data_IF_697482110102
#
_entry.id   IF_697482110102
#
_cell.length_a   1.000
_cell.length_b   1.000
_cell.length_c   1.000
_cell.angle_alpha   90.00
_cell.angle_beta   90.00
_cell.angle_gamma   90.00
#
_symmetry.space_group_name_H-M   'P 1'
#
loop_
_entity.id
_entity.type
_entity.pdbx_description
1 polymer ?
#
# COMPACT_ATOMS: atom_id res chain seq x y z
N UNK A 1 -9.48 -3.93 32.24
CA UNK A 1 -7.58 -3.55 32.16
C UNK A 1 -7.69 -2.82 31.26
N UNK A 2 -7.13 -1.55 31.80
CA UNK A 2 -7.21 -0.21 31.25
C UNK A 2 -6.09 -0.44 29.94
N UNK A 3 -6.41 0.03 28.97
CA UNK A 3 -5.47 0.24 27.95
C UNK A 3 -5.16 1.54 28.04
N UNK A 4 -4.09 1.40 28.02
CA UNK A 4 -3.06 2.67 27.75
C UNK A 4 -2.44 2.92 26.31
N UNK A 5 -3.09 4.21 25.98
CA UNK A 5 -2.63 4.10 24.82
C UNK A 5 -1.18 4.17 23.86
N UNK A 6 -0.76 3.58 23.62
CA UNK A 6 0.00 3.15 23.06
C UNK A 6 0.65 4.87 22.50
N UNK A 7 1.91 5.65 22.75
CA UNK A 7 2.05 6.30 22.67
C UNK A 7 2.45 6.29 20.99
N UNK A 8 1.88 7.39 20.45
CA UNK A 8 1.95 7.84 18.99
C UNK A 8 3.60 8.46 18.39
N UNK A 9 4.65 7.84 18.03
CA UNK A 9 5.55 8.50 17.81
C UNK A 9 5.59 9.62 16.03
N UNK A 10 4.77 9.35 15.55
CA UNK A 10 4.84 9.12 14.30
C UNK A 10 3.04 9.30 13.78
N UNK A 11 2.63 9.91 13.09
CA UNK A 11 1.33 9.93 12.31
C UNK A 11 1.60 10.64 11.29
N UNK A 12 0.60 10.59 10.13
CA UNK A 12 0.68 10.93 8.97
C UNK A 12 -1.01 10.79 8.92
N UNK A 13 -1.58 12.26 8.85
CA UNK A 13 -3.17 12.09 8.72
C UNK A 13 -2.99 12.48 7.14
N UNK A 14 -4.49 11.69 6.63
CA UNK A 14 -5.26 11.76 5.75
C UNK A 14 -5.39 13.48 5.47
N UNK A 15 -4.54 13.81 4.66
CA UNK A 15 -5.08 15.84 4.08
C UNK A 15 -5.36 15.80 2.40
N UNK A 16 -5.68 16.42 1.91
CA UNK A 16 -6.02 16.77 0.55
C UNK A 16 -5.26 18.05 -0.23
N UNK A 17 -4.70 18.11 -0.76
CA UNK A 17 -4.17 19.55 -1.29
C UNK A 17 -5.63 19.47 -2.28
N UNK A 18 -5.75 21.12 -2.57
CA UNK A 18 -7.21 21.52 -3.54
C UNK A 18 -7.16 20.84 -4.74
N UNK A 19 -6.06 20.49 -5.39
CA UNK A 19 -5.99 19.78 -6.74
C UNK A 19 -6.11 18.38 -6.77
N UNK A 20 -5.64 17.77 -5.31
CA UNK A 20 -6.26 15.99 -5.09
C UNK A 20 -8.12 16.15 -5.19
N UNK A 21 -8.21 16.76 -4.18
CA UNK A 21 -9.52 16.83 -4.11
C UNK A 21 -10.72 17.21 -5.64
N UNK A 22 -10.01 18.31 -6.42
CA UNK A 22 -10.92 18.30 -7.70
C UNK A 22 -10.58 17.34 -8.58
N UNK A 23 -9.42 16.32 -8.44
CA UNK A 23 -9.51 15.24 -9.25
C UNK A 23 -10.81 14.31 -8.56
N UNK A 24 -10.13 13.95 -7.56
CA UNK A 24 -11.57 13.19 -6.77
C UNK A 24 -12.72 13.36 -7.49
N UNK A 25 -13.50 14.60 -7.15
CA UNK A 25 -14.72 14.90 -7.45
C UNK A 25 -15.17 14.59 -8.94
N UNK A 26 -14.13 14.75 -10.03
CA UNK A 26 -14.05 14.47 -11.33
C UNK A 26 -14.09 13.02 -11.64
N UNK A 27 -12.73 12.43 -10.82
CA UNK A 27 -12.91 10.70 -10.68
C UNK A 27 -14.91 9.97 -10.41
N UNK A 28 -15.25 10.63 -9.96
CA UNK A 28 -16.87 10.15 -9.21
C UNK A 28 -17.88 10.69 -9.96
N UNK A 29 -17.77 11.78 -10.60
CA UNK A 29 -18.51 12.33 -11.67
C UNK A 29 -18.42 11.62 -13.27
N UNK A 30 -16.98 11.12 -13.53
CA UNK A 30 -16.74 10.51 -14.65
C UNK A 30 -17.56 9.34 -14.29
N UNK A 31 -17.02 8.82 -13.16
CA UNK A 31 -17.58 7.05 -12.59
C UNK A 31 -18.79 7.02 -13.00
N UNK A 32 -19.96 7.92 -12.54
CA UNK A 32 -21.31 8.05 -12.31
C UNK A 32 -21.59 8.03 -13.87
N UNK A 33 -21.25 8.96 -14.52
CA UNK A 33 -21.38 9.19 -16.21
C UNK A 33 -21.36 7.89 -17.00
N UNK A 34 -20.11 7.20 -16.97
CA UNK A 34 -19.82 6.26 -17.43
C UNK A 34 -20.67 5.33 -17.23
N UNK A 35 -21.12 4.55 -15.55
CA UNK A 35 -21.77 3.97 -15.29
C UNK A 35 -23.24 3.90 -15.86
N UNK A 36 -23.60 5.39 -16.02
CA UNK A 36 -24.97 5.59 -16.50
C UNK A 36 -25.20 5.11 -17.72
N UNK A 37 -24.29 5.62 -18.93
CA UNK A 37 -24.19 5.12 -20.30
C UNK A 37 -24.20 3.79 -19.98
N UNK A 38 -23.09 2.90 -19.98
CA UNK A 38 -23.51 2.09 -20.11
C UNK A 38 -24.50 0.98 -19.58
N UNK A 39 -25.11 1.33 -18.19
CA UNK A 39 -26.42 1.43 -17.75
C UNK A 39 -27.37 1.45 -19.06
N UNK A 40 -27.86 2.51 -19.60
CA UNK A 40 -28.48 2.89 -20.62
C UNK A 40 -28.10 1.75 -21.84
N UNK A 41 -27.16 1.89 -22.07
CA UNK A 41 -26.57 1.22 -23.50
C UNK A 41 -27.46 -0.31 -23.67
N UNK A 42 -26.95 -1.01 -21.98
CA UNK A 42 -27.15 -2.48 -21.38
C UNK A 42 -28.89 -2.53 -21.93
N UNK A 43 -29.43 -1.94 -21.02
CA UNK A 43 -30.89 -2.14 -21.05
C UNK A 43 -31.95 -1.18 -21.75
N UNK A 44 -31.69 -0.29 -22.84
CA UNK A 44 -32.63 0.22 -23.47
C UNK A 44 -31.97 0.18 -25.19
N UNK A 45 -30.60 0.19 -25.19
CA UNK A 45 -30.16 -0.32 -26.48
C UNK A 45 -29.83 -1.53 -26.87
N UNK A 46 -29.81 -2.61 -26.29
CA UNK A 46 -29.68 -3.68 -26.18
C UNK A 46 -30.87 -4.85 -27.02
N UNK A 47 -31.21 -5.53 -27.74
CA UNK A 47 -32.20 -6.43 -27.82
C UNK A 47 -32.30 -7.07 -26.42
N UNK A 48 -33.84 -7.75 -26.42
CA UNK A 48 -34.22 -8.12 -25.70
C UNK A 48 -33.69 -9.10 -24.69
N UNK A 49 -32.99 -9.19 -23.63
CA UNK A 49 -32.25 -9.72 -22.43
C UNK A 49 -32.66 -11.08 -22.32
N UNK A 50 -32.62 -11.88 -23.26
CA UNK A 50 -33.31 -13.59 -23.12
C UNK A 50 -31.86 -13.77 -23.32
N UNK A 51 -32.19 -15.34 -22.71
CA UNK A 51 -31.32 -16.53 -22.95
C UNK A 51 -29.99 -16.17 -22.41
N UNK A 52 -28.62 -16.35 -22.81
CA UNK A 52 -27.47 -16.74 -22.60
C UNK A 52 -26.69 -15.30 -23.12
N UNK A 53 -27.36 -14.42 -23.61
CA UNK A 53 -26.81 -13.06 -24.41
C UNK A 53 -26.99 -11.83 -23.19
N UNK A 54 -28.24 -12.14 -22.63
CA UNK A 54 -28.97 -11.03 -21.69
C UNK A 54 -28.06 -11.67 -20.28
N UNK A 55 -28.16 -12.65 -20.11
CA UNK A 55 -26.88 -13.25 -18.70
C UNK A 55 -25.88 -12.32 -18.74
N UNK A 56 -24.93 -12.78 -20.13
CA UNK A 56 -23.87 -12.16 -20.13
C UNK A 56 -23.92 -10.35 -20.27
N UNK A 57 -24.50 -10.16 -20.77
CA UNK A 57 -24.56 -8.40 -20.64
C UNK A 57 -24.73 -8.02 -19.21
N UNK A 58 -25.98 -8.75 -18.56
CA UNK A 58 -25.75 -8.33 -17.18
C UNK A 58 -24.45 -8.99 -16.13
N UNK A 59 -23.89 -9.64 -16.44
CA UNK A 59 -22.42 -9.73 -16.01
C UNK A 59 -21.52 -8.70 -15.91
N UNK A 60 -21.32 -9.11 -17.33
CA UNK A 60 -20.33 -7.50 -18.20
C UNK A 60 -20.79 -6.07 -17.59
N UNK A 61 -22.44 -5.75 -17.21
CA UNK A 61 -22.33 -4.92 -16.38
C UNK A 61 -22.09 -4.49 -15.25
N UNK A 62 -21.97 -5.66 -14.54
CA UNK A 62 -22.06 -5.75 -13.32
C UNK A 62 -20.42 -5.47 -12.87
N UNK A 63 -19.68 -6.39 -13.93
CA UNK A 63 -18.16 -6.20 -13.64
C UNK A 63 -17.59 -4.90 -13.58
N UNK A 64 -18.32 -4.03 -14.81
CA UNK A 64 -17.94 -2.44 -14.48
C UNK A 64 -18.39 -1.86 -13.76
N UNK A 65 -19.11 -1.92 -13.06
CA UNK A 65 -20.14 -1.44 -11.33
C UNK A 65 -19.33 -2.08 -10.79
N UNK A 66 -18.48 -3.11 -10.24
CA UNK A 66 -17.74 -3.39 -9.56
C UNK A 66 -16.26 -2.57 -9.46
N UNK A 67 -15.79 -2.69 -10.52
CA UNK A 67 -14.49 -1.61 -11.02
C UNK A 67 -14.50 -0.42 -10.36
N UNK A 68 -15.35 0.47 -11.05
CA UNK A 68 -15.35 1.35 -10.60
C UNK A 68 -15.98 2.13 -8.71
N UNK A 69 -17.00 1.29 -8.55
CA UNK A 69 -17.41 1.56 -7.01
C UNK A 69 -15.71 0.75 -6.12
N UNK A 70 -15.29 -0.15 -6.79
CA UNK A 70 -14.02 -0.56 -5.85
C UNK A 70 -12.91 0.34 -6.06
N UNK A 71 -13.06 0.79 -7.18
CA UNK A 71 -11.86 2.56 -7.33
C UNK A 71 -11.79 3.65 -6.62
N UNK A 72 -13.84 3.58 -6.56
CA UNK A 72 -14.03 4.92 -5.51
C UNK A 72 -13.61 4.11 -3.99
N UNK A 73 -13.56 3.24 -3.40
CA UNK A 73 -13.32 2.63 -2.08
C UNK A 73 -12.03 2.62 -2.09
N UNK A 74 -11.49 2.35 -3.01
CA UNK A 74 -9.52 2.51 -2.90
C UNK A 74 -9.14 3.56 -2.64
N UNK A 75 -9.91 4.89 -3.11
CA UNK A 75 -9.84 5.81 -2.92
C UNK A 75 -10.00 6.68 -1.99
N UNK A 76 -11.29 6.07 -1.44
CA UNK A 76 -11.51 7.10 -0.19
C UNK A 76 -11.41 6.44 0.79
N UNK A 77 -10.90 5.04 1.21
CA UNK A 77 -10.90 3.95 2.51
C UNK A 77 -9.68 4.23 3.18
N UNK A 78 -8.67 5.36 2.81
CA UNK A 78 -7.61 5.40 3.51
C UNK A 78 -8.05 6.24 4.73
N UNK A 79 -7.83 6.45 5.95
CA UNK A 79 -7.81 7.21 6.90
C UNK A 79 -7.04 7.98 7.46
N UNK A 80 -5.90 7.29 8.42
CA UNK A 80 -4.46 8.17 8.58
C UNK A 80 -3.40 6.23 8.85
N UNK A 81 -2.32 7.22 8.72
CA UNK A 81 -1.19 5.72 9.13
C UNK A 81 -0.26 6.49 10.22
N UNK A 82 -0.14 5.46 11.27
CA UNK A 82 0.64 6.14 12.34
C UNK A 82 1.63 4.73 12.75
N UNK A 83 2.38 5.05 13.63
CA UNK A 83 3.41 4.86 14.15
C UNK A 83 3.32 4.73 15.91
N UNK A 84 3.36 3.31 16.52
CA UNK A 84 3.89 3.23 17.87
C UNK A 84 5.21 3.07 18.63
N UNK A 85 5.39 2.34 19.27
CA UNK A 85 6.56 1.73 19.89
C UNK A 85 6.68 0.74 19.43
N UNK A 86 5.77 -0.53 18.86
CA UNK A 86 5.71 -1.77 18.52
C UNK A 86 4.57 -2.16 17.26
N UNK A 87 4.05 -0.85 17.09
CA UNK A 87 3.54 -1.38 15.96
C UNK A 87 3.45 -0.10 14.61
N UNK A 88 3.33 -0.48 13.83
CA UNK A 88 2.71 0.44 13.01
C UNK A 88 1.44 0.09 11.78
N UNK A 89 0.55 1.40 11.85
CA UNK A 89 -1.06 0.92 11.94
C UNK A 89 -1.40 1.61 10.75
N UNK A 90 -2.11 0.71 9.53
CA UNK A 90 -2.89 1.89 8.50
C UNK A 90 -4.37 1.81 8.85
N UNK A 91 -5.57 2.83 9.14
CA UNK A 91 -6.29 2.80 9.71
C UNK A 91 -7.22 3.35 8.35
N UNK A 92 -8.10 2.64 7.91
CA UNK A 92 -9.39 3.05 7.37
C UNK A 92 -10.53 2.61 7.35
N UNK A 93 -11.03 3.71 6.90
CA UNK A 93 -13.21 4.59 7.17
C UNK A 93 -13.74 3.47 7.34
N UNK A 94 -13.45 2.25 6.48
CA UNK A 94 -14.42 1.18 6.32
C UNK A 94 -13.59 -0.38 6.62
N UNK A 95 -13.96 -1.43 7.44
CA UNK A 95 -13.05 -2.16 7.40
C UNK A 95 -12.05 -2.13 8.45
N UNK A 96 -11.22 -3.69 8.30
CA UNK A 96 -10.67 -3.82 9.54
C UNK A 96 -9.16 -2.58 9.27
N UNK A 97 -8.71 -2.45 10.24
CA UNK A 97 -7.24 -1.71 10.36
C UNK A 97 -6.16 -2.61 9.90
N UNK A 98 -5.30 -2.28 9.61
CA UNK A 98 -4.29 -3.16 9.17
C UNK A 98 -3.40 -2.95 10.36
N UNK A 99 -2.66 -4.05 10.85
CA UNK A 99 -1.47 -3.81 12.07
C UNK A 99 -0.04 -4.80 11.39
N UNK A 100 1.31 -3.78 11.47
CA UNK A 100 1.98 -4.68 11.22
C UNK A 100 2.80 -4.25 12.23
N UNK A 101 3.94 -5.54 12.30
CA UNK A 101 5.04 -5.08 13.85
C UNK A 101 6.06 -4.82 13.24
N UNK A 102 6.71 -3.74 14.10
CA UNK A 102 7.46 -2.96 13.73
C UNK A 102 8.85 -3.62 13.32
N UNK A 103 9.52 -3.46 12.46
CA UNK A 103 10.70 -4.45 11.77
C UNK A 103 10.25 -5.57 11.02
N UNK A 104 8.95 -5.84 10.40
CA UNK A 104 8.96 -7.03 9.93
C UNK A 104 8.90 -7.14 8.72
N UNK A 105 8.58 -5.60 8.05
CA UNK A 105 8.14 -5.17 6.41
C UNK A 105 9.66 -3.99 6.90
N UNK A 106 8.94 -4.11 5.50
CA UNK A 106 10.02 -2.22 4.43
C UNK A 106 8.97 -1.92 3.60
N UNK A 107 9.15 -0.36 3.61
CA UNK A 107 8.99 0.77 2.72
C UNK A 107 9.01 0.64 1.53
N UNK A 108 8.11 1.06 0.41
CA UNK A 108 8.84 1.24 -1.03
C UNK A 108 7.61 1.43 -2.16
N UNK A 109 8.07 2.24 -3.20
CA UNK A 109 7.14 2.35 -3.85
C UNK A 109 6.86 1.48 -4.84
N UNK A 110 5.32 1.50 -5.35
CA UNK A 110 5.10 0.55 -5.98
C UNK A 110 5.37 -0.15 -7.38
N UNK A 111 6.02 -1.52 -7.43
CA UNK A 111 7.01 -1.54 -8.76
C UNK A 111 5.64 -2.20 -9.78
N UNK A 112 5.90 -1.58 -10.99
CA UNK A 112 5.19 -2.57 -12.64
C UNK A 112 5.97 -3.69 -12.35
N UNK A 113 5.72 -4.92 -13.16
CA UNK A 113 6.55 -6.33 -13.34
C UNK A 113 6.95 -6.36 -14.20
N UNK A 114 8.06 -5.00 -14.83
CA UNK A 114 8.61 -4.82 -16.10
C UNK A 114 9.34 -4.17 -15.95
N UNK A 115 11.14 -4.46 -15.84
CA UNK A 115 12.18 -4.50 -15.58
C UNK A 115 12.64 -3.10 -17.07
N UNK A 116 11.94 -2.89 -17.74
CA UNK A 116 12.88 -1.74 -19.62
C UNK A 116 11.87 -0.68 -19.14
N UNK A 117 10.84 -0.14 -18.16
CA UNK A 117 10.14 1.08 -17.72
C UNK A 117 10.12 1.29 -16.87
N UNK A 118 10.54 2.43 -16.07
CA UNK A 118 10.70 2.97 -14.95
C UNK A 118 9.27 4.24 -14.91
N UNK A 119 8.08 3.46 -15.21
CA UNK A 119 6.75 3.83 -14.17
C UNK A 119 6.34 3.51 -13.40
N UNK A 120 7.45 3.90 -12.37
CA UNK A 120 7.15 3.99 -10.53
C UNK A 120 5.36 4.39 -10.38
N UNK A 121 4.79 3.36 -10.61
CA UNK A 121 3.61 4.64 -9.71
C UNK A 121 3.80 5.28 -8.17
N UNK A 122 3.57 6.05 -8.28
CA UNK A 122 3.34 7.00 -6.49
C UNK A 122 2.88 6.09 -5.64
N UNK A 123 2.99 4.97 -5.87
CA UNK A 123 2.15 4.48 -4.66
C UNK A 123 2.95 4.27 -3.76
N UNK A 124 2.78 4.15 -2.01
CA UNK A 124 3.58 3.78 -1.21
C UNK A 124 3.02 2.27 -0.75
N UNK A 125 4.30 1.43 -0.84
CA UNK A 125 3.73 0.13 -0.45
C UNK A 125 5.16 -0.37 0.85
N UNK A 126 3.89 -1.68 1.76
CA UNK A 126 4.49 -1.77 2.65
C UNK A 126 4.32 -3.33 2.44
N UNK A 127 5.89 -3.98 2.48
CA UNK A 127 5.65 -5.20 2.21
C UNK A 127 6.80 -6.30 3.53
N UNK A 128 5.49 -7.41 3.80
CA UNK A 128 6.41 -8.16 4.97
C UNK A 128 7.16 -8.85 4.40
N UNK A 129 8.52 -9.23 5.35
CA UNK A 129 9.92 -9.92 4.91
C UNK A 129 9.45 -11.60 4.47
N UNK A 130 8.82 -12.13 5.59
CA UNK A 130 8.24 -13.48 5.31
C UNK A 130 6.91 -14.34 4.78
N UNK A 131 5.68 -13.31 4.61
CA UNK A 131 4.44 -13.51 4.55
C UNK A 131 3.82 -13.04 3.04
N UNK A 132 5.18 -12.57 2.73
CA UNK A 132 4.92 -12.26 0.93
C UNK A 132 3.46 -11.17 0.64
N UNK A 133 3.14 -10.36 2.07
CA UNK A 133 1.87 -9.64 2.16
C UNK A 133 2.11 -8.27 1.92
N UNK A 134 2.14 -7.77 0.64
CA UNK A 134 2.28 -6.32 -0.01
C UNK A 134 0.19 -5.44 0.99
N UNK A 135 0.97 -4.16 1.72
CA UNK A 135 0.07 -3.49 1.57
C UNK A 135 0.19 -2.33 1.01
N UNK A 136 -0.96 -1.80 -0.11
CA UNK A 136 -0.51 -0.53 -1.26
C UNK A 136 -1.51 0.95 -0.80
N UNK A 137 -1.14 1.72 -0.72
CA UNK A 137 -1.65 3.06 -0.43
C UNK A 137 -0.96 3.71 -1.36
N UNK A 138 -2.31 4.13 -1.78
CA UNK A 138 -2.23 5.10 -3.29
C UNK A 138 -1.72 6.68 -3.47
N UNK A 139 -1.06 6.80 -3.64
CA UNK A 139 -0.61 8.48 -3.98
C UNK A 139 -1.71 9.58 -3.31
N UNK A 140 -3.18 9.19 -4.30
CA UNK A 140 -3.76 10.46 -3.76
C UNK A 140 -4.15 10.55 -2.57
N UNK A 141 -3.77 9.24 -1.86
CA UNK A 141 -4.43 9.14 -0.13
C UNK A 141 -3.76 9.83 0.34
N UNK A 142 -2.44 9.90 -0.02
CA UNK A 142 -1.18 10.74 0.74
C UNK A 142 -0.98 12.25 0.45
N UNK A 143 -0.97 13.24 1.79
CA UNK A 143 -1.11 14.29 1.30
C UNK A 143 0.85 14.43 1.94
N UNK A 144 1.55 15.24 1.45
CA UNK A 144 2.83 15.77 2.13
C UNK A 144 2.64 16.97 2.93
N UNK A 145 2.22 16.79 4.03
CA UNK A 145 2.55 17.37 5.38
C UNK A 145 3.81 17.72 5.72
N UNK A 146 4.27 19.10 5.40
CA UNK A 146 5.96 19.40 6.24
C UNK A 146 6.79 18.82 4.48
N UNK A 147 6.88 19.72 4.14
CA UNK A 147 8.53 19.83 2.91
C UNK A 147 8.55 18.97 2.04
N UNK A 148 7.54 17.48 1.97
CA UNK A 148 7.98 16.58 1.30
C UNK A 148 7.09 16.76 0.12
N UNK A 149 7.92 16.51 -0.38
CA UNK A 149 7.39 17.09 -2.14
C UNK A 149 6.95 15.80 -2.87
N UNK A 150 7.09 14.48 -2.52
CA UNK A 150 7.23 13.67 -3.36
C UNK A 150 7.03 12.29 -2.42
N UNK A 151 6.56 11.01 -2.63
CA UNK A 151 6.31 9.48 -2.40
C UNK A 151 7.61 9.14 -1.90
N UNK A 152 8.68 9.80 -2.83
CA UNK A 152 9.81 8.93 -2.47
C UNK A 152 10.49 9.95 -1.09
N UNK A 153 10.44 10.86 -0.70
CA UNK A 153 10.94 11.87 0.29
C UNK A 153 10.51 11.12 1.67
N UNK A 154 8.80 10.69 1.48
CA UNK A 154 8.29 10.24 2.32
C UNK A 154 8.87 8.33 2.70
N UNK A 155 9.12 7.92 1.67
CA UNK A 155 9.33 6.66 1.87
C UNK A 155 11.20 6.39 2.33
N UNK A 156 11.64 7.45 1.67
CA UNK A 156 12.98 7.63 2.75
C UNK A 156 12.84 7.85 4.20
N UNK A 157 11.59 8.80 4.83
CA UNK A 157 11.73 9.46 5.75
C UNK A 157 11.20 8.29 6.76
N UNK A 158 10.21 7.05 6.11
CA UNK A 158 9.66 6.12 6.96
C UNK A 158 10.89 5.08 7.12
N UNK A 159 11.76 4.71 5.76
CA UNK A 159 12.57 3.94 6.10
C UNK A 159 13.73 4.01 7.05
N UNK A 160 13.98 5.48 7.43
CA UNK A 160 14.74 6.05 8.55
C UNK A 160 14.57 6.02 9.96
N UNK A 161 12.97 5.78 9.92
CA UNK A 161 11.77 5.34 11.18
C UNK A 161 12.67 4.02 11.50
N UNK A 162 12.48 3.33 10.21
CA UNK A 162 12.49 1.90 10.31
C UNK A 162 13.36 0.98 10.56
N UNK A 163 14.49 1.78 10.30
CA UNK A 163 15.96 1.21 9.90
C UNK A 163 16.22 0.75 11.71
N UNK A 164 15.98 1.10 12.71
CA UNK A 164 16.54 0.68 13.71
C UNK A 164 15.82 -0.87 14.23
N UNK A 165 14.11 -0.57 13.99
CA UNK A 165 13.80 -1.87 13.93
C UNK A 165 14.05 -3.13 13.57
N UNK A 166 14.11 -2.45 11.53
CA UNK A 166 14.32 -4.09 10.66
C UNK A 166 15.98 -4.26 11.09
N UNK A 167 16.51 -3.63 11.48
CA UNK A 167 17.90 -3.81 11.78
C UNK A 167 17.90 -4.85 12.94
N UNK A 168 17.22 -4.67 14.12
CA UNK A 168 17.44 -5.31 15.57
C UNK A 168 16.11 -6.63 14.78
N UNK A 169 14.92 -6.96 13.63
CA UNK A 169 14.38 -7.80 13.51
C UNK A 169 15.43 -8.36 12.74
N UNK A 170 15.74 -8.25 11.71
CA UNK A 170 17.31 -9.04 11.14
C UNK A 170 18.06 -9.93 11.41
N UNK A 171 18.49 -9.02 12.89
CA UNK A 171 19.51 -9.85 13.70
C UNK A 171 18.91 -11.06 14.57
N UNK A 172 17.39 -10.59 14.59
CA UNK A 172 16.78 -12.18 15.80
C UNK A 172 16.32 -13.14 15.20
N UNK A 173 15.94 -12.73 13.64
CA UNK A 173 15.62 -14.34 12.38
C UNK A 173 16.62 -15.53 13.04
N UNK A 174 16.29 -16.42 12.68
CA UNK A 174 17.10 -17.58 12.42
C UNK A 174 18.38 -17.94 10.84
N UNK A 175 18.65 -18.49 10.30
CA UNK A 175 19.56 -18.75 9.71
C UNK A 175 19.13 -18.94 8.21
N UNK A 176 17.93 -19.77 8.59
CA UNK A 176 16.86 -20.66 7.50
C UNK A 176 15.91 -19.43 6.95
N UNK A 177 15.58 -18.73 8.29
CA UNK A 177 14.50 -17.63 7.83
C UNK A 177 15.52 -16.12 7.37
N UNK A 178 16.53 -15.90 7.49
CA UNK A 178 16.98 -14.63 7.16
C UNK A 178 17.69 -15.18 5.65
N UNK A 179 18.28 -16.27 5.48
CA UNK A 179 18.37 -16.85 3.84
C UNK A 179 17.42 -16.35 2.91
N UNK A 180 16.36 -16.71 3.32
CA UNK A 180 15.33 -16.51 2.68
C UNK A 180 14.82 -15.33 2.09
N UNK A 181 15.18 -14.15 3.00
CA UNK A 181 15.36 -12.45 2.53
C UNK A 181 16.72 -12.34 1.71
N UNK A 182 17.82 -12.56 2.47
CA UNK A 182 18.84 -12.41 1.69
C UNK A 182 19.20 -12.78 0.51
N UNK A 183 18.40 -14.04 -0.28
CA UNK A 183 18.41 -14.42 -1.59
C UNK A 183 17.56 -13.77 -2.23
N UNK A 184 16.28 -12.68 -1.45
CA UNK A 184 15.64 -12.27 -2.32
C UNK A 184 16.45 -10.65 -3.02
N UNK A 185 16.76 -10.77 -4.37
CA UNK A 185 17.33 -9.07 -4.71
C UNK A 185 16.74 -7.62 -4.61
N UNK A 186 15.17 -8.25 -4.43
CA UNK A 186 14.44 -7.02 -4.44
C UNK A 186 14.53 -6.99 -3.37
N UNK A 187 14.10 -7.23 -1.92
CA UNK A 187 14.70 -7.06 -0.72
C UNK A 187 16.40 -6.19 -0.88
N UNK A 188 16.82 -6.79 -1.23
CA UNK A 188 18.39 -6.14 -1.03
C UNK A 188 18.38 -4.71 -1.97
N UNK A 189 17.87 -4.24 -2.86
CA UNK A 189 17.65 -3.53 -3.57
C UNK A 189 17.04 -2.43 -2.60
N UNK A 190 16.11 -2.35 -2.00
CA UNK A 190 15.26 -1.73 -1.61
C UNK A 190 15.82 -1.24 -0.03
N UNK A 191 16.23 -2.33 0.73
CA UNK A 191 17.54 -2.00 2.15
C UNK A 191 18.87 -1.52 1.87
N UNK A 192 19.02 -0.60 1.76
CA UNK A 192 20.25 0.09 1.56
C UNK A 192 21.34 -0.12 2.77
N UNK A 193 20.86 -0.24 3.65
CA UNK A 193 21.96 -0.79 5.02
C UNK A 193 21.82 -2.27 4.92
N UNK A 194 21.33 -3.21 3.87
CA UNK A 194 21.20 -4.70 4.09
C UNK A 194 22.56 -5.45 4.61
N UNK A 195 23.80 -4.62 3.85
CA UNK A 195 25.39 -5.21 3.80
C UNK A 195 25.51 -4.82 5.21
N UNK A 196 25.43 -3.92 5.95
CA UNK A 196 25.96 -3.25 6.91
C UNK A 196 25.10 -4.79 8.44
N UNK A 197 23.72 -4.66 8.08
CA UNK A 197 23.51 -6.24 8.56
C UNK A 197 23.95 -7.13 8.67
N UNK A 198 23.91 -7.58 7.18
CA UNK A 198 24.56 -8.98 7.09
C UNK A 198 26.32 -9.33 7.83
N UNK A 199 26.56 -8.51 7.40
CA UNK A 199 28.10 -8.07 7.93
C UNK A 199 28.15 -8.53 9.75
N UNK A 200 27.10 -7.57 10.70
CA UNK A 200 27.25 -7.27 11.97
C UNK A 200 26.12 -8.72 12.40
N UNK A 201 25.41 -9.66 11.42
CA UNK A 201 25.29 -11.42 11.44
C UNK A 201 26.44 -11.84 11.76
N UNK A 202 26.91 -12.02 10.73
CA UNK A 202 28.30 -12.79 10.79
C UNK A 202 29.54 -12.47 11.74
N UNK A 203 29.54 -11.14 12.33
CA UNK A 203 30.23 -11.11 13.25
C UNK A 203 30.22 -11.06 14.92
N UNK A 204 28.73 -11.21 15.00
CA UNK A 204 27.49 -11.96 15.88
C UNK A 204 27.92 -13.57 16.21
N UNK A 205 28.27 -14.48 14.89
CA UNK A 205 28.50 -15.60 14.45
C UNK A 205 29.74 -15.80 15.10
N UNK A 206 30.41 -14.97 14.09
CA UNK A 206 32.12 -15.55 14.82
C UNK A 206 32.64 -15.26 16.04
N UNK A 207 31.74 -14.36 17.04
CA UNK A 207 32.18 -14.09 18.23
C UNK A 207 31.19 -15.52 19.44
N UNK A 208 30.73 -16.07 18.99
CA UNK A 208 30.49 -17.40 19.66
C UNK A 208 31.44 -18.80 19.70
#
# INVERSE_FOLDING_TARGET
>A
MSKSADKVIYELQRNFSAKSKMYRIYFIIISISVCSIVTYAVFWIAPPLSGFRGLFLVLFWLVIFYIFLSGILKLFNFKRLYMTDSYFVIEKYIGKKIILQLGSFYAHSMRFSNPTSPKLTNNLCFTTFLENKEFVIDESNLCYTDNTQNIHELIDKLNVLFKPHITQYLLSLSEEKYSQIFNDIFIKNEILYFDEIDKMRKEKENGK
#
